data_IF_600529000589
#
_entry.id   IF_600529000589
#
_cell.length_a   1.000
_cell.length_b   1.000
_cell.length_c   1.000
_cell.angle_alpha   90.00
_cell.angle_beta   90.00
_cell.angle_gamma   90.00
#
_symmetry.space_group_name_H-M   'P 1'
#
loop_
_entity.id
_entity.type
_entity.pdbx_description
1 polymer ?
#
# COMPACT_ATOMS: atom_id res chain seq x y z
N UNK A 1 21.63 18.17 -3.04
CA UNK A 1 20.63 17.61 -2.11
C UNK A 1 19.68 16.32 -2.95
N UNK A 2 19.16 16.96 -3.80
CA UNK A 2 18.24 16.47 -4.62
C UNK A 2 18.95 15.56 -5.49
N UNK A 3 20.48 15.24 -6.26
CA UNK A 3 20.61 14.10 -6.82
C UNK A 3 20.06 12.81 -6.19
N UNK A 4 20.35 13.24 -4.40
CA UNK A 4 20.82 11.65 -3.56
C UNK A 4 19.27 11.35 -3.11
N UNK A 5 18.46 12.47 -2.89
CA UNK A 5 16.90 12.09 -2.99
C UNK A 5 16.58 11.56 -3.97
N UNK A 6 16.50 11.81 -5.56
CA UNK A 6 16.22 11.32 -6.19
C UNK A 6 16.53 10.14 -6.90
N UNK A 7 17.83 9.56 -6.36
CA UNK A 7 18.22 8.43 -6.31
C UNK A 7 17.89 7.38 -5.47
N UNK A 8 17.54 7.99 -4.37
CA UNK A 8 16.86 6.83 -3.14
C UNK A 8 15.58 6.80 -3.60
N UNK A 9 14.69 7.95 -4.19
CA UNK A 9 13.30 7.91 -4.22
C UNK A 9 13.06 6.47 -5.47
N UNK A 10 13.98 6.61 -6.77
CA UNK A 10 13.96 5.70 -8.01
C UNK A 10 14.10 4.08 -7.32
N UNK A 11 15.72 4.25 -6.33
CA UNK A 11 15.76 2.81 -5.93
C UNK A 11 14.68 2.12 -4.94
N UNK A 12 13.78 2.99 -4.22
CA UNK A 12 12.57 2.51 -3.74
C UNK A 12 11.57 2.32 -4.10
N UNK A 13 11.20 2.78 -5.24
CA UNK A 13 10.37 2.62 -6.47
C UNK A 13 10.34 1.29 -7.03
N UNK A 14 11.62 1.30 -7.58
CA UNK A 14 12.33 -0.15 -8.21
C UNK A 14 11.60 -1.36 -6.88
N UNK A 15 12.69 -1.23 -5.81
CA UNK A 15 12.69 -1.92 -4.64
C UNK A 15 11.05 -2.20 -4.86
N UNK A 16 9.82 -1.66 -4.47
CA UNK A 16 8.33 -1.83 -4.09
C UNK A 16 8.11 -2.71 -5.59
N UNK A 17 7.99 -2.15 -6.68
CA UNK A 17 7.84 -2.67 -7.73
C UNK A 17 8.43 -4.62 -8.09
N UNK A 18 9.71 -4.84 -7.50
CA UNK A 18 10.28 -5.88 -7.48
C UNK A 18 9.81 -6.85 -6.29
N UNK A 19 9.27 -6.47 -5.16
CA UNK A 19 9.04 -6.42 -3.95
C UNK A 19 7.42 -7.03 -4.28
N UNK A 20 6.38 -6.52 -4.72
CA UNK A 20 5.47 -6.26 -4.69
C UNK A 20 5.13 -7.70 -5.83
N UNK A 21 5.59 -7.81 -6.89
CA UNK A 21 5.75 -9.06 -8.42
C UNK A 21 6.36 -10.47 -6.75
N UNK A 22 7.27 -10.39 -6.19
CA UNK A 22 7.78 -11.23 -5.10
C UNK A 22 6.57 -11.67 -4.32
N UNK A 23 6.30 -10.86 -4.09
CA UNK A 23 5.26 -10.80 -2.28
C UNK A 23 3.85 -11.75 -2.88
N UNK A 24 3.72 -11.44 -4.35
CA UNK A 24 2.41 -11.62 -5.09
C UNK A 24 3.11 -13.42 -5.11
N UNK A 25 4.16 -13.57 -5.40
CA UNK A 25 4.59 -14.82 -5.82
C UNK A 25 4.37 -16.02 -5.02
N UNK A 26 4.59 -15.19 -3.42
CA UNK A 26 4.59 -15.72 -2.15
C UNK A 26 2.91 -15.66 -1.69
N UNK A 27 1.90 -14.47 -2.01
CA UNK A 27 0.98 -15.18 -1.25
C UNK A 27 0.27 -16.15 -0.47
N UNK A 28 -0.65 -15.86 0.30
CA UNK A 28 -1.18 -17.33 1.28
C UNK A 28 -2.55 -17.14 0.26
N UNK A 29 -2.53 -18.54 -0.11
CA UNK A 29 -3.97 -18.97 -1.63
C UNK A 29 -3.52 -19.11 -2.94
N UNK A 30 -2.41 -18.56 -3.72
CA UNK A 30 -1.41 -18.60 -4.69
C UNK A 30 -0.35 -19.51 -4.62
N UNK A 31 -0.02 -20.15 -3.34
CA UNK A 31 1.76 -20.53 -3.35
C UNK A 31 1.59 -21.94 -3.21
N UNK A 32 1.93 -22.99 -4.03
CA UNK A 32 1.85 -24.26 -3.57
C UNK A 32 2.89 -25.12 -2.22
N UNK A 33 2.28 -26.03 -1.47
CA UNK A 33 2.70 -25.74 0.33
C UNK A 33 4.07 -26.16 0.12
N UNK A 34 4.78 -26.79 -1.13
CA UNK A 34 5.96 -27.33 -1.65
C UNK A 34 6.72 -25.60 -1.64
N UNK A 35 6.77 -24.79 -2.02
CA UNK A 35 7.39 -23.68 -2.42
C UNK A 35 7.75 -22.79 -1.21
N UNK A 36 6.74 -22.75 -0.52
CA UNK A 36 6.71 -21.34 0.35
C UNK A 36 7.49 -21.90 1.55
N UNK A 37 7.68 -23.14 2.69
CA UNK A 37 8.50 -23.26 3.72
C UNK A 37 7.48 -22.99 5.28
N UNK A 38 8.20 -23.16 6.12
CA UNK A 38 7.99 -22.67 6.93
C UNK A 38 7.71 -21.11 7.55
N UNK A 39 9.30 -20.90 6.98
CA UNK A 39 9.50 -19.18 7.32
C UNK A 39 9.68 -18.23 6.18
N UNK A 40 8.96 -18.69 4.90
CA UNK A 40 8.79 -17.28 3.40
C UNK A 40 10.00 -17.51 3.08
N UNK A 41 10.01 -16.45 2.03
CA UNK A 41 11.66 -16.78 1.27
C UNK A 41 12.66 -15.11 2.04
N UNK A 42 13.42 -15.47 2.41
CA UNK A 42 14.57 -14.77 2.93
C UNK A 42 14.37 -13.38 2.48
N UNK A 43 14.34 -13.34 0.99
CA UNK A 43 14.82 -12.46 0.19
C UNK A 43 13.61 -11.35 0.58
N UNK A 44 12.45 -11.24 0.57
CA UNK A 44 10.82 -10.59 0.85
C UNK A 44 11.36 -10.03 2.06
N UNK A 45 12.49 -10.35 3.21
CA UNK A 45 12.61 -9.42 4.41
C UNK A 45 13.54 -8.37 4.11
N UNK A 46 14.77 -9.10 3.42
CA UNK A 46 15.96 -8.15 3.05
C UNK A 46 15.22 -7.11 2.42
N UNK A 47 14.55 -7.26 1.14
CA UNK A 47 13.15 -6.36 0.84
C UNK A 47 12.97 -4.99 1.27
N UNK A 48 12.06 -5.92 2.52
CA UNK A 48 11.31 -5.20 3.33
C UNK A 48 12.07 -3.99 4.17
N UNK A 49 13.19 -4.49 4.47
CA UNK A 49 14.44 -3.60 5.21
C UNK A 49 14.57 -2.50 4.35
N UNK A 50 15.50 -2.86 3.26
CA UNK A 50 16.20 -1.78 2.73
C UNK A 50 14.46 -1.05 1.69
N UNK A 51 13.16 -1.30 1.68
CA UNK A 51 12.88 0.17 1.75
C UNK A 51 12.54 0.46 3.13
N UNK A 52 12.16 0.06 3.85
CA UNK A 52 12.26 1.11 5.26
C UNK A 52 13.43 1.91 5.39
N UNK A 53 14.65 1.26 4.61
CA UNK A 53 15.71 1.94 5.59
C UNK A 53 15.81 3.33 4.11
N UNK A 54 15.34 3.07 2.73
CA UNK A 54 15.00 3.95 1.45
C UNK A 54 14.07 4.91 1.84
N UNK A 55 13.04 4.63 2.72
CA UNK A 55 12.06 5.26 2.73
C UNK A 55 12.16 6.82 3.80
N UNK A 56 13.11 5.79 5.40
CA UNK A 56 13.60 7.16 6.11
C UNK A 56 14.53 8.04 5.43
N UNK A 57 15.14 7.79 4.58
CA UNK A 57 15.88 8.72 3.82
C UNK A 57 15.28 9.62 3.09
N UNK A 58 14.44 9.40 2.71
CA UNK A 58 13.08 10.52 1.66
C UNK A 58 13.27 11.96 2.68
N UNK A 59 13.04 11.49 3.86
CA UNK A 59 12.49 12.18 5.00
C UNK A 59 10.95 12.04 5.69
N UNK A 60 10.69 12.56 6.87
CA UNK A 60 9.92 12.29 7.78
C UNK A 60 8.92 12.58 7.03
N UNK A 61 8.49 13.30 6.25
CA UNK A 61 7.13 13.78 5.25
C UNK A 61 7.08 12.74 4.96
N UNK A 62 7.86 11.88 3.71
CA UNK A 62 7.63 11.06 2.86
C UNK A 62 7.35 10.03 3.98
N UNK A 63 7.47 9.46 5.07
CA UNK A 63 7.29 8.55 5.83
C UNK A 63 6.21 8.68 6.50
N UNK A 64 5.88 9.67 6.79
CA UNK A 64 4.30 10.16 7.18
C UNK A 64 2.91 9.98 5.92
N UNK A 65 3.83 10.07 4.44
CA UNK A 65 2.18 10.50 2.97
C UNK A 65 2.10 8.90 2.84
N UNK A 66 3.54 7.99 3.32
CA UNK A 66 3.77 6.58 2.82
C UNK A 66 2.86 5.54 3.43
N UNK A 67 3.08 6.10 4.77
CA UNK A 67 2.03 5.14 5.82
C UNK A 67 1.24 5.57 5.63
N UNK A 68 0.81 6.51 5.86
CA UNK A 68 -0.74 6.92 5.17
C UNK A 68 -1.47 6.30 4.29
N UNK A 69 -0.71 6.08 3.08
CA UNK A 69 -1.36 5.39 2.32
C UNK A 69 -1.42 3.54 2.16
N UNK A 70 -0.58 3.17 3.44
CA UNK A 70 -0.29 1.89 3.59
C UNK A 70 0.71 1.16 3.44
N UNK A 71 2.04 1.74 3.24
CA UNK A 71 3.06 1.30 3.03
C UNK A 71 3.11 0.34 4.05
N UNK A 72 3.04 0.31 5.52
CA UNK A 72 3.04 -0.49 6.57
C UNK A 72 2.61 -1.61 6.28
N UNK A 73 1.29 -1.74 5.74
CA UNK A 73 0.44 -2.60 5.49
C UNK A 73 1.37 -3.48 4.28
N UNK A 74 1.35 -2.69 3.08
CA UNK A 74 2.25 -3.00 2.13
C UNK A 74 3.85 -3.73 2.29
N UNK A 75 4.43 -3.76 3.14
CA UNK A 75 5.95 -4.64 3.81
C UNK A 75 5.21 -4.73 5.28
N UNK A 76 4.36 -5.54 5.33
CA UNK A 76 3.68 -6.51 6.54
C UNK A 76 5.18 -6.90 7.58
N UNK A 77 6.04 -7.33 6.65
CA UNK A 77 6.60 -8.32 7.69
C UNK A 77 8.04 -7.86 7.34
N UNK A 78 9.08 -8.24 7.80
CA UNK A 78 10.78 -7.73 7.74
C UNK A 78 11.61 -9.32 8.86
N UNK A 79 10.89 -10.21 9.08
CA UNK A 79 11.94 -11.35 10.12
C UNK A 79 10.34 -12.70 9.44
N UNK A 80 11.40 -13.58 9.76
CA UNK A 80 10.06 -14.79 9.96
C UNK A 80 8.99 -15.02 11.09
N UNK A 81 9.42 -14.20 11.91
CA UNK A 81 8.17 -13.85 13.19
C UNK A 81 7.05 -13.34 12.29
N UNK A 82 7.11 -12.42 12.05
CA UNK A 82 6.23 -11.50 10.94
C UNK A 82 5.81 -12.06 10.31
N UNK A 83 6.50 -12.31 9.06
CA UNK A 83 5.54 -13.41 8.02
C UNK A 83 4.80 -14.66 8.64
N UNK A 84 5.06 -15.26 10.00
CA UNK A 84 4.12 -16.24 10.32
C UNK A 84 2.87 -15.88 10.51
N UNK A 85 2.98 -14.81 11.27
CA UNK A 85 2.03 -13.59 11.87
C UNK A 85 0.89 -13.13 10.86
N UNK A 86 1.42 -12.57 9.57
CA UNK A 86 0.83 -11.80 8.64
C UNK A 86 0.37 -12.66 7.73
N UNK A 87 0.90 -14.05 8.01
CA UNK A 87 0.20 -15.08 6.98
C UNK A 87 -1.39 -15.69 7.87
N UNK A 88 -0.76 -15.89 8.91
CA UNK A 88 -1.95 -16.74 9.72
C UNK A 88 -3.33 -15.59 9.86
N UNK A 89 -3.01 -13.77 9.77
CA UNK A 89 -3.80 -12.95 9.55
C UNK A 89 -4.51 -12.86 8.36
N UNK A 90 -3.97 -13.06 7.22
CA UNK A 90 -4.49 -13.02 5.80
C UNK A 90 -5.05 -14.36 5.29
N UNK A 91 -4.64 -15.11 5.80
CA UNK A 91 -5.99 -16.54 5.64
C UNK A 91 -7.31 -16.26 6.36
N UNK A 92 -7.03 -16.00 7.67
CA UNK A 92 -7.97 -16.17 9.05
C UNK A 92 -9.12 -14.56 8.94
N UNK A 93 -8.37 -13.72 8.19
CA UNK A 93 -9.49 -12.20 8.09
C UNK A 93 -9.78 -12.23 6.51
N UNK A 94 -9.22 -13.69 5.88
CA UNK A 94 -9.94 -13.69 4.16
C UNK A 94 -9.52 -11.88 3.27
N UNK A 95 -7.82 -11.48 3.69
CA UNK A 95 -7.98 -10.47 3.24
C UNK A 95 -7.37 -10.84 1.88
N UNK A 96 -7.73 -9.92 0.79
CA UNK A 96 -7.75 -10.11 -0.74
C UNK A 96 -6.07 -9.64 -1.37
N UNK A 97 -5.91 -10.27 -1.85
CA UNK A 97 -4.49 -9.53 -2.64
C UNK A 97 -4.67 -8.48 -3.79
N UNK A 98 -5.94 -8.38 -3.81
CA UNK A 98 -6.13 -7.06 -4.79
C UNK A 98 -6.04 -5.80 -3.36
N UNK A 99 -6.65 -6.13 -2.41
CA UNK A 99 -6.18 -4.74 -1.88
C UNK A 99 -5.02 -4.18 -1.47
N UNK A 100 -4.26 -5.32 -1.28
CA UNK A 100 -2.50 -4.78 -1.11
C UNK A 100 -2.17 -4.08 -2.52
N UNK A 101 -2.89 -4.51 -4.02
CA UNK A 101 -2.64 -3.86 -5.41
C UNK A 101 -3.37 -2.46 -5.32
N UNK A 102 -4.35 -1.98 -4.85
CA UNK A 102 -4.82 -0.81 -4.71
C UNK A 102 -4.11 -0.14 -3.35
N UNK A 103 -3.24 -0.56 -2.76
CA UNK A 103 -2.73 -0.15 -2.40
C UNK A 103 -1.18 0.44 -2.56
N UNK A 104 -0.42 -0.71 -3.19
CA UNK A 104 0.54 -0.55 -4.17
C UNK A 104 0.69 0.47 -5.32
N UNK A 105 -0.45 0.84 -5.77
CA UNK A 105 -0.83 1.91 -7.08
C UNK A 105 -0.82 3.03 -6.19
N UNK A 106 -1.79 3.71 -5.10
CA UNK A 106 -1.40 4.43 -4.48
C UNK A 106 -0.06 5.05 -4.22
N UNK A 107 0.58 4.21 -3.68
CA UNK A 107 2.25 4.38 -2.89
C UNK A 107 2.68 4.66 -4.39
N UNK A 108 2.27 4.28 -5.83
CA UNK A 108 2.94 4.75 -7.14
C UNK A 108 2.56 5.95 -7.16
N UNK A 109 1.52 6.18 -7.25
CA UNK A 109 1.04 7.46 -7.66
C UNK A 109 1.56 8.74 -6.63
N UNK A 110 1.64 8.10 -5.27
CA UNK A 110 2.54 9.27 -4.09
C UNK A 110 4.31 9.53 -5.03
N UNK A 111 4.80 8.41 -5.11
CA UNK A 111 6.42 8.47 -5.62
C UNK A 111 6.06 9.32 -6.65
N UNK A 112 5.58 9.29 -7.89
CA UNK A 112 5.08 10.39 -9.13
C UNK A 112 5.13 11.67 -8.80
N UNK A 113 4.25 11.89 -7.65
CA UNK A 113 3.76 13.56 -6.85
C UNK A 113 5.44 13.70 -6.67
N UNK A 114 6.12 12.60 -5.58
CA UNK A 114 7.56 13.23 -4.89
C UNK A 114 8.28 13.84 -6.26
N UNK A 115 8.18 12.53 -7.41
CA UNK A 115 8.90 13.02 -8.82
C UNK A 115 9.05 14.06 -8.79
N UNK A 116 8.02 14.77 -9.50
CA UNK A 116 7.43 16.02 -10.13
C UNK A 116 7.49 17.24 -9.23
N UNK A 117 8.10 17.22 -7.77
CA UNK A 117 8.12 18.09 -6.81
C UNK A 117 9.85 18.24 -6.64
N UNK A 118 10.97 17.04 -6.71
CA UNK A 118 11.74 17.39 -7.23
C UNK A 118 12.91 17.85 -8.12
N UNK A 119 12.03 17.67 -9.32
CA UNK A 119 12.44 17.69 -10.54
C UNK A 119 12.24 19.04 -11.07
N UNK A 120 10.82 20.10 -10.43
CA UNK A 120 10.63 20.90 -10.29
C UNK A 120 11.07 21.85 -9.05
N UNK A 121 12.49 21.52 -8.32
CA UNK A 121 12.83 21.99 -6.99
C UNK A 121 11.72 22.72 -6.41
N UNK A 122 10.43 21.87 -5.91
CA UNK A 122 9.63 21.95 -4.91
C UNK A 122 9.66 21.31 -3.67
N UNK A 123 10.35 20.61 -3.78
CA UNK A 123 10.54 19.09 -2.11
C UNK A 123 10.10 20.19 -0.96
N UNK A 124 10.51 21.43 -0.74
CA UNK A 124 10.29 21.99 0.39
C UNK A 124 8.94 22.23 0.42
N UNK A 125 8.29 22.78 -0.24
CA UNK A 125 6.76 23.28 -0.42
C UNK A 125 6.01 22.03 -0.48
N UNK A 126 6.18 20.54 -0.74
CA UNK A 126 5.94 19.27 -0.62
C UNK A 126 5.65 18.73 0.98
N UNK A 127 7.34 19.20 1.53
CA UNK A 127 7.64 18.57 2.75
C UNK A 127 6.45 19.40 3.40
N UNK A 128 5.94 20.88 3.47
CA UNK A 128 5.08 21.74 4.14
C UNK A 128 3.58 21.20 4.14
N UNK A 129 3.01 20.18 3.39
CA UNK A 129 2.18 19.59 2.71
C UNK A 129 1.92 18.98 3.95
N UNK A 130 0.30 18.62 4.85
CA UNK A 130 -0.70 17.39 5.25
C UNK A 130 -0.35 16.50 4.53
N UNK A 131 -0.33 15.04 4.79
CA UNK A 131 -0.38 14.06 4.31
C UNK A 131 -2.03 13.78 3.89
N UNK A 132 -2.40 14.26 4.38
CA UNK A 132 -4.22 14.13 4.08
C UNK A 132 -4.69 14.76 2.93
N UNK A 133 -3.92 15.59 2.12
CA UNK A 133 -4.14 16.60 0.95
C UNK A 133 -4.15 16.23 0.13
N UNK A 134 -3.75 15.17 -0.65
CA UNK A 134 -4.07 14.55 -2.16
C UNK A 134 -4.00 12.68 -1.97
N UNK A 135 -4.12 12.53 -0.69
CA UNK A 135 -4.14 10.91 -0.48
C UNK A 135 -5.18 10.68 0.40
N UNK A 136 -5.82 9.12 -0.01
CA UNK A 136 -6.68 8.65 0.66
C UNK A 136 -5.90 7.68 1.94
N UNK A 137 -6.63 8.19 3.03
CA UNK A 137 -5.78 7.09 4.17
C UNK A 137 -6.05 5.68 4.27
N UNK A 138 -5.28 4.92 3.98
CA UNK A 138 -5.39 3.23 4.39
C UNK A 138 -6.58 2.61 5.52
N UNK A 139 -7.21 3.65 6.21
CA UNK A 139 -7.95 3.42 6.92
C UNK A 139 -9.57 2.35 6.83
N UNK A 140 -9.55 2.60 5.32
CA UNK A 140 -10.80 1.88 5.22
C UNK A 140 -10.16 0.56 4.91
N UNK A 141 -8.90 0.29 5.12
CA UNK A 141 -8.45 -1.14 4.92
C UNK A 141 -8.66 -1.75 6.41
N UNK A 142 -8.30 -0.87 7.55
CA UNK A 142 -7.64 -1.17 8.55
C UNK A 142 -8.53 -2.34 9.15
N UNK A 143 -10.15 -2.35 9.21
CA UNK A 143 -10.87 -3.30 9.64
C UNK A 143 -10.87 -4.48 8.95
N UNK A 144 -9.75 -5.29 8.17
CA UNK A 144 -9.79 -6.55 7.78
C UNK A 144 -8.22 -6.71 8.24
N UNK A 145 -7.29 -5.94 8.78
CA UNK A 145 -5.84 -6.03 9.46
C UNK A 145 -5.82 -6.20 11.02
N UNK A 146 -7.06 -5.58 11.55
CA UNK A 146 -7.01 -5.77 13.09
C UNK A 146 -7.94 -6.72 13.69
N UNK A 147 -7.72 -7.48 14.50
CA UNK A 147 -8.01 -9.12 15.05
C UNK A 147 -9.13 -7.71 15.66
N UNK A 148 -10.10 -8.36 15.97
CA UNK A 148 -11.25 -8.65 16.73
C UNK A 148 -10.92 -8.33 18.30
N UNK A 149 -9.65 -8.36 18.95
CA UNK A 149 -9.69 -8.53 20.53
C UNK A 149 -9.10 -7.03 20.69
N UNK A 150 -8.88 -6.20 19.63
CA UNK A 150 -8.18 -4.43 20.29
C UNK A 150 -9.40 -4.12 20.21
N UNK A 151 -10.85 -4.44 19.24
CA UNK A 151 -11.78 -3.36 19.40
C UNK A 151 -12.24 -3.36 20.73
N UNK A 152 -12.43 -4.01 21.74
CA UNK A 152 -12.62 -3.80 22.90
C UNK A 152 -12.06 -2.90 23.67
N UNK A 153 -10.65 -1.87 23.53
CA UNK A 153 -10.45 -1.44 24.29
C UNK A 153 -10.08 0.08 23.94
N UNK A 154 -10.66 0.20 22.71
CA UNK A 154 -11.09 1.71 22.06
C UNK A 154 -12.18 2.57 22.17
N UNK A 155 -12.88 1.79 22.76
CA UNK A 155 -14.14 2.23 23.12
C UNK A 155 -14.63 2.94 24.42
N UNK A 156 -13.32 3.63 24.34
CA UNK A 156 -13.60 4.03 26.46
C UNK A 156 -13.28 5.65 26.55
N UNK A 157 -12.64 6.38 25.34
CA UNK A 157 -12.25 7.57 25.75
C UNK A 157 -12.37 8.63 24.60
N UNK A 158 -13.76 8.73 24.73
CA UNK A 158 -14.41 10.17 23.93
C UNK A 158 -15.73 10.57 24.40
N UNK A 159 -15.46 10.71 25.47
CA UNK A 159 -16.63 11.52 26.57
C UNK A 159 -16.41 12.96 25.48
N UNK A 160 -17.57 13.30 26.02
CA UNK A 160 -18.42 14.53 25.15
C UNK A 160 -17.58 16.04 25.79
N UNK A 161 -16.98 16.88 24.57
CA UNK A 161 -17.04 18.43 24.54
C UNK A 161 -17.64 18.86 23.31
N UNK A 162 -18.72 19.53 23.68
CA UNK A 162 -18.73 20.24 22.51
C UNK A 162 -18.68 21.41 22.06
N UNK A 163 -18.27 21.28 21.19
CA UNK A 163 -18.04 22.87 20.30
C UNK A 163 -18.10 22.62 19.21
N UNK A 164 -19.42 24.06 18.87
CA UNK A 164 -20.03 24.26 17.37
C UNK A 164 -18.58 25.23 16.25
N UNK A 165 -18.58 24.43 15.73
CA UNK A 165 -18.35 25.14 14.25
C UNK A 165 -18.27 24.47 13.20
N UNK A 166 -18.42 24.99 12.00
CA UNK A 166 -18.66 24.49 10.50
C UNK A 166 -17.85 23.76 10.08
N UNK A 167 -18.05 22.64 9.27
CA UNK A 167 -17.13 21.56 8.20
C UNK A 167 -17.75 20.85 7.76
N UNK A 168 -18.21 20.77 6.98
CA UNK A 168 -18.72 19.44 6.21
C UNK A 168 -18.52 18.01 6.69
N UNK A 169 -19.83 17.58 6.75
CA UNK A 169 -20.04 16.20 7.53
C UNK A 169 -20.15 15.42 6.34
N UNK A 170 -18.76 14.63 6.14
CA UNK A 170 -19.07 13.84 4.95
C UNK A 170 -19.45 12.52 5.95
N UNK A 171 -20.41 12.03 6.03
CA UNK A 171 -20.98 10.74 6.21
C UNK A 171 -20.23 9.71 5.04
N UNK A 172 -19.34 9.15 5.63
CA UNK A 172 -18.73 8.40 5.32
C UNK A 172 -19.45 6.82 5.59
N UNK A 173 -20.49 6.55 5.04
CA UNK A 173 -21.01 5.69 4.95
C UNK A 173 -20.14 4.16 4.67
N UNK A 174 -19.94 3.48 5.80
CA UNK A 174 -19.41 2.09 6.11
C UNK A 174 -19.56 1.12 5.10
N UNK A 175 -18.29 1.45 3.76
CA UNK A 175 -18.20 1.29 2.68
C UNK A 175 -17.99 -0.87 3.07
N UNK A 176 -18.54 -1.52 2.95
CA UNK A 176 -19.13 -3.09 2.84
C UNK A 176 -17.96 -3.43 1.42
N UNK A 177 -16.87 -3.72 1.72
CA UNK A 177 -15.47 -4.18 0.56
C UNK A 177 -16.52 -5.07 -0.24
N UNK A 178 -17.10 -5.09 -1.46
CA UNK A 178 -17.57 -6.08 -2.59
C UNK A 178 -16.41 -6.61 -3.63
N UNK A 179 -16.10 -7.33 -3.70
CA UNK A 179 -14.87 -8.11 -4.28
C UNK A 179 -15.20 -8.66 -6.32
N UNK A 180 -16.15 -8.14 -6.55
CA UNK A 180 -17.49 -8.25 -7.34
C UNK A 180 -16.89 -6.72 -8.43
N UNK A 181 -16.67 -5.56 -7.17
CA UNK A 181 -16.64 -4.53 -7.42
C UNK A 181 -15.10 -4.03 -8.18
N UNK A 182 -14.30 -4.68 -7.62
CA UNK A 182 -12.75 -4.35 -7.39
C UNK A 182 -12.14 -5.17 -8.90
N UNK A 183 -12.73 -5.99 -8.88
CA UNK A 183 -12.37 -6.96 -10.49
C UNK A 183 -12.67 -6.30 -11.46
N UNK A 184 -13.98 -5.76 -11.40
CA UNK A 184 -14.46 -5.14 -12.31
C UNK A 184 -13.52 -3.75 -12.79
N UNK A 185 -13.61 -3.26 -11.58
CA UNK A 185 -12.40 -2.17 -11.58
C UNK A 185 -11.13 -2.51 -12.48
N UNK A 186 -10.76 -3.68 -12.00
CA UNK A 186 -9.05 -3.93 -12.30
C UNK A 186 -9.32 -3.88 -13.87
N UNK A 187 -9.83 -4.82 -14.41
CA UNK A 187 -10.06 -5.10 -15.86
C UNK A 187 -10.94 -3.88 -16.87
N UNK A 188 -11.68 -2.87 -15.51
CA UNK A 188 -11.15 -1.02 -16.35
C UNK A 188 -10.32 -0.72 -16.09
N UNK A 189 -9.60 -0.59 -15.63
CA UNK A 189 -8.19 -0.41 -15.13
C UNK A 189 -6.96 -0.64 -16.14
N UNK A 190 -7.22 -1.64 -16.69
CA UNK A 190 -6.39 -3.13 -17.90
C UNK A 190 -7.06 -1.64 -19.46
N UNK A 191 -8.26 -1.74 -19.76
CA UNK A 191 -8.77 -1.18 -20.93
C UNK A 191 -8.41 0.61 -20.53
N UNK A 192 -8.55 1.00 -19.54
CA UNK A 192 -7.66 2.48 -19.40
C UNK A 192 -6.36 2.51 -19.89
N UNK A 193 -5.64 1.72 -19.41
CA UNK A 193 -4.13 1.75 -19.68
C UNK A 193 -3.80 1.45 -21.08
N UNK A 194 -4.53 0.07 -21.92
CA UNK A 194 -4.39 0.45 -23.28
C UNK A 194 -4.64 1.88 -24.02
N UNK A 195 -5.37 2.47 -23.31
CA UNK A 195 -6.51 3.56 -24.35
C UNK A 195 -5.30 5.30 -23.90
N UNK A 196 -4.53 4.90 -23.00
CA UNK A 196 -4.24 6.58 -22.06
C UNK A 196 -2.56 6.84 -22.42
N UNK A 197 -2.19 5.64 -21.84
CA UNK A 197 -0.43 5.78 -22.32
C UNK A 197 -0.02 6.40 -20.77
N UNK A 198 -0.59 6.96 -19.78
CA UNK A 198 -0.31 7.25 -18.84
C UNK A 198 -0.11 7.06 -17.80
N UNK A 199 0.45 5.39 -17.77
CA UNK A 199 0.61 4.29 -16.41
C UNK A 199 1.26 3.33 -16.90
N UNK A 200 2.29 3.34 -17.34
CA UNK A 200 3.31 2.48 -17.08
C UNK A 200 4.25 1.78 -16.16
N UNK A 201 3.62 2.50 -14.84
CA UNK A 201 3.93 1.94 -13.87
C UNK A 201 3.24 1.03 -13.13
N UNK A 202 2.17 1.26 -13.38
CA UNK A 202 0.30 0.75 -12.66
C UNK A 202 0.32 -0.57 -13.28
N UNK A 203 0.84 -0.51 -15.26
CA UNK A 203 0.92 -2.06 -15.81
C UNK A 203 1.86 -2.88 -14.90
N UNK A 204 3.04 -2.56 -14.59
CA UNK A 204 3.28 -3.89 -14.42
C UNK A 204 3.34 -4.55 -13.25
N UNK A 205 2.20 -3.84 -12.03
CA UNK A 205 1.49 -4.35 -10.77
C UNK A 205 0.43 -4.96 -11.22
N UNK A 206 -0.61 -4.36 -12.13
CA UNK A 206 -2.06 -4.47 -12.48
C UNK A 206 -1.31 -5.99 -13.63
N UNK A 207 -0.34 -6.06 -14.53
CA UNK A 207 -0.29 -7.80 -15.32
C UNK A 207 0.60 -8.88 -14.08
N UNK A 208 0.97 -8.56 -13.08
CA UNK A 208 1.02 -9.08 -12.31
C UNK A 208 -0.11 -10.16 -11.91
N UNK A 209 -0.94 -9.20 -11.31
CA UNK A 209 -2.07 -9.49 -10.53
C UNK A 209 -3.11 -10.28 -11.60
N UNK A 210 -3.54 -9.74 -12.93
CA UNK A 210 -4.23 -10.04 -13.72
C UNK A 210 -4.09 -11.66 -14.46
N UNK A 211 -2.04 -12.03 -13.94
CA UNK A 211 -1.84 -13.36 -15.04
C UNK A 211 -1.81 -14.27 -13.41
N UNK A 212 -1.62 -13.91 -12.07
CA UNK A 212 -2.09 -14.93 -11.02
C UNK A 212 -3.25 -15.16 -10.98
N UNK A 213 -4.61 -14.09 -10.91
CA UNK A 213 -5.88 -14.26 -10.96
C UNK A 213 -6.34 -15.34 -12.19
N UNK A 214 -5.46 -15.83 -13.09
CA UNK A 214 -6.14 -16.26 -14.38
C UNK A 214 -6.74 -15.43 -15.17
N UNK A 215 -6.64 -14.33 -14.83
CA UNK A 215 -7.82 -13.53 -15.73
C UNK A 215 -6.56 -13.28 -17.07
N UNK A 216 -7.81 -13.79 -18.29
CA UNK A 216 -6.80 -13.30 -19.56
C UNK A 216 -6.45 -12.43 -20.31
N UNK A 217 -5.68 -11.81 -20.73
CA UNK A 217 -5.38 -10.45 -21.17
C UNK A 217 -6.36 -10.31 -22.55
#
# INVERSE_FOLDING_TARGET
MDNKLQENLTKLRRLENNYFKKFNEYYPGYVSPEKEGVFGPSELYEMAIEAQVLLTSLGVTAVKRLNYLGFDLLFPFNNPVDWYNWKELVEKNKIYNTMYFSISTRIATEFERMEQHIKNGTWESYCNLSESEFSVPKEQYLSLFINNVDRAESNNSLEKTDDKNHGAQINIDTFTYNEQREEQAIKTLDGLHKTTGIWSNVANVLSSVLKMTGMKI
#
